data_IF_592270331309
#
_entry.id   IF_592270331309
#
_cell.length_a   1.000
_cell.length_b   1.000
_cell.length_c   1.000
_cell.angle_alpha   90.00
_cell.angle_beta   90.00
_cell.angle_gamma   90.00
#
_symmetry.space_group_name_H-M   'P 1'
#
loop_
_entity.id
_entity.type
_entity.pdbx_description
1 polymer ?
#
# COMPACT_ATOMS: atom_id res chain seq x y z
N UNK A 1 -24.45 -17.37 -13.26
CA UNK A 1 -24.99 -16.45 -12.49
C UNK A 1 -24.22 -16.12 -11.38
N UNK A 2 -24.26 -17.03 -10.30
CA UNK A 2 -24.01 -17.23 -8.99
C UNK A 2 -22.71 -16.26 -8.88
N UNK A 3 -21.41 -17.16 -9.79
CA UNK A 3 -20.41 -16.61 -10.04
C UNK A 3 -19.89 -14.90 -9.67
N UNK A 4 -20.31 -14.90 -10.64
CA UNK A 4 -20.13 -13.18 -11.15
C UNK A 4 -20.70 -12.42 -10.28
N UNK A 5 -21.86 -12.45 -9.38
CA UNK A 5 -23.11 -11.85 -7.94
C UNK A 5 -21.63 -11.81 -7.01
N UNK A 6 -21.60 -12.98 -6.43
CA UNK A 6 -20.23 -13.22 -5.38
C UNK A 6 -19.04 -12.65 -5.72
N UNK A 7 -18.63 -12.39 -6.84
CA UNK A 7 -17.11 -12.08 -7.38
C UNK A 7 -18.08 -10.35 -6.94
N UNK A 8 -18.62 -9.91 -7.64
CA UNK A 8 -19.19 -8.50 -7.42
C UNK A 8 -19.26 -8.18 -5.83
N UNK A 9 -19.69 -9.02 -4.67
CA UNK A 9 -20.52 -8.53 -3.85
C UNK A 9 -18.74 -8.50 -2.50
N UNK A 10 -17.77 -9.60 -2.99
CA UNK A 10 -16.09 -9.54 -2.67
C UNK A 10 -15.56 -8.53 -3.13
N UNK A 11 -15.47 -7.97 -4.51
CA UNK A 11 -14.65 -6.64 -5.05
C UNK A 11 -15.65 -5.47 -4.70
N UNK A 12 -16.90 -5.16 -4.29
CA UNK A 12 -17.33 -4.14 -3.35
C UNK A 12 -16.53 -4.14 -2.02
N UNK A 13 -16.70 -5.22 -1.49
CA UNK A 13 -16.25 -5.29 0.06
C UNK A 13 -14.61 -4.71 -0.05
N UNK A 14 -14.10 -5.81 -0.75
CA UNK A 14 -12.49 -5.62 -0.78
C UNK A 14 -12.10 -4.47 -1.56
N UNK A 15 -12.29 -3.44 -2.25
CA UNK A 15 -12.39 -2.40 -3.19
C UNK A 15 -12.69 -1.16 -2.25
N UNK A 16 -13.73 -0.86 -1.08
CA UNK A 16 -14.29 -0.07 -0.27
C UNK A 16 -13.95 -0.50 1.23
N UNK A 17 -13.44 -1.24 1.43
CA UNK A 17 -13.42 -1.89 2.83
C UNK A 17 -11.79 -2.48 3.56
N UNK A 18 -11.72 -3.19 2.61
CA UNK A 18 -10.49 -4.10 3.10
C UNK A 18 -9.38 -3.75 3.01
N UNK A 19 -9.30 -2.40 1.64
CA UNK A 19 -8.02 -1.77 1.11
C UNK A 19 -7.64 -0.81 1.95
N UNK A 20 -8.72 -0.11 2.55
CA UNK A 20 -8.37 1.15 2.97
C UNK A 20 -8.27 0.91 4.45
N UNK A 21 -8.74 -0.42 4.89
CA UNK A 21 -8.56 -1.18 6.48
C UNK A 21 -6.85 -1.53 6.26
N UNK A 22 -6.36 -2.07 5.17
CA UNK A 22 -5.22 -2.56 5.67
C UNK A 22 -4.40 -1.55 5.35
N UNK A 23 -4.85 -0.97 4.38
CA UNK A 23 -3.53 0.75 4.52
C UNK A 23 -3.32 1.26 5.28
N UNK A 24 -4.93 1.57 6.11
CA UNK A 24 -4.85 2.42 7.50
C UNK A 24 -4.03 1.43 8.42
N UNK A 25 -4.02 0.07 8.79
CA UNK A 25 -3.08 -0.57 9.81
C UNK A 25 -1.75 -0.72 9.15
N UNK A 26 -1.41 -0.88 7.78
CA UNK A 26 -0.31 -1.65 7.37
C UNK A 26 0.83 -0.47 7.28
N UNK A 27 0.39 0.96 7.52
CA UNK A 27 0.74 2.08 7.15
C UNK A 27 0.05 3.28 8.32
N UNK A 28 0.86 3.63 9.98
CA UNK A 28 0.24 4.74 10.46
C UNK A 28 0.15 6.21 10.12
N UNK A 29 0.77 5.96 8.68
CA UNK A 29 0.30 7.28 7.58
C UNK A 29 -0.63 7.61 7.38
N UNK A 30 -1.56 8.42 7.19
CA UNK A 30 -3.01 9.16 6.76
C UNK A 30 -2.87 8.35 4.96
N UNK A 31 -3.93 8.25 4.21
CA UNK A 31 -4.31 7.79 2.66
C UNK A 31 -3.24 8.64 2.24
N UNK A 32 -3.41 10.23 2.33
CA UNK A 32 -2.44 11.07 1.92
C UNK A 32 -1.31 10.58 1.18
N UNK A 33 -0.58 9.52 1.81
CA UNK A 33 0.88 8.73 1.22
C UNK A 33 0.53 8.26 0.05
N UNK A 34 -0.50 7.48 -0.07
CA UNK A 34 -1.19 6.50 -1.34
C UNK A 34 -1.40 7.91 -2.48
N UNK A 35 -1.83 8.90 -2.05
CA UNK A 35 -2.39 9.96 -2.91
C UNK A 35 -0.90 10.27 -3.35
N UNK A 36 -0.27 10.94 -2.57
CA UNK A 36 0.97 11.31 -2.70
C UNK A 36 1.95 10.94 -3.50
N UNK A 37 2.47 9.19 -3.76
CA UNK A 37 2.56 8.47 -4.37
C UNK A 37 2.25 8.37 -5.82
N UNK A 38 0.89 7.86 -6.12
CA UNK A 38 0.23 8.27 -6.87
C UNK A 38 0.53 9.76 -8.01
N UNK A 39 0.17 10.72 -7.05
CA UNK A 39 0.59 12.04 -7.68
C UNK A 39 1.70 12.15 -8.48
N UNK A 40 2.77 11.80 -7.16
CA UNK A 40 4.72 11.90 -7.96
C UNK A 40 4.70 11.04 -9.19
N UNK A 41 4.22 9.28 -8.72
CA UNK A 41 4.59 8.82 -10.15
C UNK A 41 3.98 8.92 -11.27
N UNK A 42 2.73 8.93 -10.79
CA UNK A 42 1.61 9.58 -12.60
C UNK A 42 2.15 10.57 -12.74
N UNK A 43 2.78 11.61 -12.58
CA UNK A 43 3.14 12.87 -12.70
C UNK A 43 4.37 13.18 -13.24
N UNK A 44 4.91 12.28 -12.78
CA UNK A 44 6.70 12.01 -13.66
C UNK A 44 6.43 10.99 -14.90
N UNK A 45 5.46 10.01 -15.11
CA UNK A 45 5.76 9.18 -16.37
C UNK A 45 4.19 9.17 -17.04
N UNK A 46 3.20 9.71 -16.50
CA UNK A 46 1.85 9.61 -16.85
C UNK A 46 0.77 8.07 -15.85
N UNK A 47 0.44 7.14 -16.65
CA UNK A 47 -0.34 6.00 -16.55
C UNK A 47 0.66 5.61 -16.17
N UNK A 48 1.83 4.98 -16.27
CA UNK A 48 2.56 4.13 -16.17
C UNK A 48 3.36 4.30 -14.75
N UNK A 49 3.24 5.52 -14.42
CA UNK A 49 3.69 5.87 -13.10
C UNK A 49 2.89 5.26 -12.15
N UNK A 50 1.42 5.64 -12.40
CA UNK A 50 0.37 5.22 -11.55
C UNK A 50 0.70 3.32 -11.22
N UNK A 51 0.58 2.54 -12.20
CA UNK A 51 1.14 1.13 -11.61
C UNK A 51 2.07 0.95 -11.08
N UNK A 52 2.99 1.95 -11.18
CA UNK A 52 4.51 1.56 -10.02
C UNK A 52 4.03 1.96 -8.73
N UNK A 53 3.20 2.93 -8.50
CA UNK A 53 2.69 3.28 -7.10
C UNK A 53 2.57 2.22 -6.18
N UNK A 54 2.34 0.89 -6.69
CA UNK A 54 2.00 0.03 -5.57
C UNK A 54 3.39 -0.91 -5.12
N UNK A 55 3.88 -0.30 -6.30
CA UNK A 55 5.28 -2.01 -5.76
C UNK A 55 6.51 -0.52 -5.05
N UNK A 56 6.11 0.94 -5.26
CA UNK A 56 7.20 2.01 -4.88
C UNK A 56 6.24 1.80 -3.18
N UNK A 57 5.29 2.21 -3.07
CA UNK A 57 4.69 1.82 -2.12
C UNK A 57 5.58 0.80 -0.72
N UNK A 58 5.26 -0.03 -1.04
CA UNK A 58 5.78 -1.74 -0.89
C UNK A 58 7.08 -1.32 -0.63
N UNK A 59 7.97 -0.62 -1.25
CA UNK A 59 9.32 -0.34 -1.45
C UNK A 59 9.66 0.37 -0.23
N UNK A 60 8.99 1.45 -0.68
CA UNK A 60 9.00 2.22 1.20
C UNK A 60 8.73 2.06 2.17
N UNK A 61 7.75 1.32 2.34
CA UNK A 61 8.02 0.34 3.70
C UNK A 61 9.00 -0.88 3.82
N UNK A 62 9.36 -1.38 3.03
CA UNK A 62 10.44 -2.04 3.37
C UNK A 62 11.75 -1.18 3.71
N UNK A 63 11.63 -0.33 3.10
CA UNK A 63 13.16 0.39 3.50
C UNK A 63 13.09 1.21 4.75
N UNK A 64 11.42 1.38 4.96
CA UNK A 64 11.58 2.12 6.69
C UNK A 64 11.51 1.00 7.45
N UNK A 65 11.27 -0.18 7.32
CA UNK A 65 11.57 -1.48 8.36
C UNK A 65 12.97 -2.11 7.76
N UNK A 66 13.45 -1.90 7.27
CA UNK A 66 14.90 -2.84 6.97
C UNK A 66 16.23 -1.77 8.24
N UNK A 67 15.79 -0.23 7.94
CA UNK A 67 15.99 1.28 8.62
C UNK A 67 16.12 0.95 9.89
N UNK A 68 14.14 0.87 10.31
CA UNK A 68 13.80 0.74 11.88
C UNK A 68 14.97 -0.38 12.85
N UNK A 69 15.04 -1.99 11.63
CA UNK A 69 15.35 -3.21 12.47
C UNK A 69 17.29 -2.62 12.69
N UNK A 70 17.68 -1.96 11.69
CA UNK A 70 19.46 -1.27 12.12
C UNK A 70 19.71 -0.74 13.37
N UNK A 71 18.38 -0.56 14.12
CA UNK A 71 18.43 -0.15 15.34
C UNK A 71 17.89 -0.67 16.71
N UNK A 72 18.40 -2.01 16.69
CA UNK A 72 18.45 -3.03 17.20
C UNK A 72 19.51 -3.42 17.92
N UNK A 73 20.34 -2.80 18.82
CA UNK A 73 21.50 -3.63 19.50
C UNK A 73 21.55 -4.61 19.54
N UNK A 74 22.26 -5.75 19.02
CA UNK A 74 22.44 -7.29 19.43
C UNK A 74 23.25 -7.35 20.76
N UNK A 75 22.54 -7.14 21.81
CA UNK A 75 22.45 -7.57 23.49
C UNK A 75 21.38 -8.71 23.72
N UNK A 76 21.09 -9.79 23.68
CA UNK A 76 20.85 -10.38 24.38
C UNK A 76 20.79 -11.66 24.35
N UNK A 77 21.70 -11.92 24.90
CA UNK A 77 21.97 -13.36 25.42
C UNK A 77 22.27 -15.06 24.24
#
# INVERSE_FOLDING_TARGET
WTILIVYGIIQALDGNVLVPLLFSEAVDLNPVFIIVAVLFFGGLWGFWGVFFAIPMASLVKALFNAWSDSWKPQTQN
#
